data_IF_536374346959
#
_entry.id   IF_536374346959
#
_cell.length_a   1.000
_cell.length_b   1.000
_cell.length_c   1.000
_cell.angle_alpha   90.00
_cell.angle_beta   90.00
_cell.angle_gamma   90.00
#
_symmetry.space_group_name_H-M   'P 1'
#
loop_
_entity.id
_entity.type
_entity.pdbx_description
1 polymer ?
#
# COMPACT_ATOMS: atom_id res chain seq x y z
N UNK A 1 -11.33 -2.19 -12.16
CA UNK A 1 -10.28 -1.16 -12.27
C UNK A 1 -10.80 0.11 -13.59
N UNK A 2 -11.82 0.76 -13.05
CA UNK A 2 -12.37 1.42 -14.25
C UNK A 2 -11.58 2.67 -14.77
N UNK A 3 -10.65 3.32 -13.87
CA UNK A 3 -9.75 4.51 -14.29
C UNK A 3 -8.25 4.03 -14.24
N UNK A 4 -7.67 2.94 -13.45
CA UNK A 4 -6.46 2.51 -13.70
C UNK A 4 -5.87 2.57 -15.13
N UNK A 5 -4.81 3.56 -15.69
CA UNK A 5 -3.76 3.97 -16.77
C UNK A 5 -2.77 3.26 -16.45
N UNK A 6 -2.14 2.74 -17.12
CA UNK A 6 -0.86 2.86 -17.38
C UNK A 6 0.25 3.66 -17.40
N UNK A 7 1.25 3.71 -16.60
CA UNK A 7 2.12 4.71 -15.62
C UNK A 7 3.50 4.40 -16.51
N UNK A 8 3.76 2.97 -16.80
CA UNK A 8 5.28 2.72 -16.84
C UNK A 8 5.22 1.44 -17.11
N UNK A 9 5.15 1.04 -18.75
CA UNK A 9 5.64 -0.13 -19.00
C UNK A 9 7.34 -0.55 -19.54
N UNK A 10 7.23 -1.99 -19.50
CA UNK A 10 8.85 -2.49 -19.72
C UNK A 10 8.97 -2.16 -20.89
N UNK A 11 11.23 -1.54 -21.14
CA UNK A 11 11.39 -0.96 -22.85
C UNK A 11 11.36 0.25 -22.99
N UNK A 12 10.43 1.54 -21.77
CA UNK A 12 10.44 2.73 -21.52
C UNK A 12 11.24 3.20 -21.33
N UNK A 13 11.74 4.32 -22.30
CA UNK A 13 13.02 5.08 -22.35
C UNK A 13 13.55 5.04 -20.29
N UNK A 14 12.55 5.29 -19.77
CA UNK A 14 12.62 5.74 -18.10
C UNK A 14 12.33 4.71 -17.21
N UNK A 15 12.37 3.03 -18.05
CA UNK A 15 12.18 2.00 -17.19
C UNK A 15 13.49 1.68 -16.49
N UNK A 16 13.17 1.44 -15.10
CA UNK A 16 14.29 1.31 -14.38
C UNK A 16 15.16 0.06 -14.65
N UNK A 17 16.40 0.00 -14.26
CA UNK A 17 17.06 -1.44 -14.66
C UNK A 17 17.16 -2.19 -13.24
N UNK A 18 16.64 -1.93 -12.23
CA UNK A 18 16.72 -2.65 -10.95
C UNK A 18 15.18 -3.51 -10.91
N UNK A 19 14.33 -2.60 -11.96
CA UNK A 19 12.97 -3.74 -12.12
C UNK A 19 12.84 -4.80 -12.80
N UNK A 20 13.20 -6.06 -12.46
CA UNK A 20 13.59 -7.31 -13.06
C UNK A 20 12.08 -7.94 -13.23
N UNK A 21 11.44 -8.01 -12.26
CA UNK A 21 9.90 -8.55 -12.69
C UNK A 21 9.27 -8.06 -12.73
N UNK A 22 8.74 -6.88 -12.71
CA UNK A 22 7.56 -6.20 -13.62
C UNK A 22 7.67 -6.20 -14.67
N UNK A 23 6.24 -6.01 -15.18
CA UNK A 23 6.72 -5.58 -16.82
C UNK A 23 5.53 -4.38 -17.32
N UNK A 24 4.60 -4.13 -16.48
CA UNK A 24 4.44 -2.78 -16.17
C UNK A 24 3.22 -2.27 -14.99
N UNK A 25 3.09 -1.10 -14.62
CA UNK A 25 3.01 -0.76 -13.49
C UNK A 25 1.42 0.50 -14.28
N UNK A 26 0.39 0.32 -13.27
CA UNK A 26 -1.08 0.74 -13.23
C UNK A 26 -1.30 1.65 -12.23
N UNK A 27 -1.62 3.10 -12.63
CA UNK A 27 -2.08 3.75 -11.21
C UNK A 27 -3.22 4.11 -11.80
N UNK A 28 -4.33 3.90 -10.47
CA UNK A 28 -5.61 4.67 -10.21
C UNK A 28 -5.60 5.64 -9.09
N UNK A 29 -5.60 6.68 -10.03
CA UNK A 29 -5.37 8.15 -9.14
C UNK A 29 -6.29 8.62 -8.59
N UNK A 30 -7.91 7.92 -8.70
CA UNK A 30 -8.92 8.05 -7.68
C UNK A 30 -8.70 7.27 -6.69
N UNK A 31 -8.66 5.51 -6.76
CA UNK A 31 -8.36 5.10 -5.75
C UNK A 31 -7.27 5.32 -5.10
N UNK A 32 -6.07 5.95 -5.74
CA UNK A 32 -4.52 5.72 -4.75
C UNK A 32 -4.35 4.70 -5.31
N UNK A 33 -4.53 3.48 -6.28
CA UNK A 33 -4.03 1.88 -6.24
C UNK A 33 -3.10 1.94 -7.55
N UNK A 34 -2.18 1.23 -6.98
CA UNK A 34 -1.15 1.01 -7.89
C UNK A 34 -1.26 -0.60 -8.23
N UNK A 35 -1.12 -0.71 -9.34
CA UNK A 35 -1.52 -2.42 -9.91
C UNK A 35 -0.14 -2.43 -10.73
N UNK A 36 0.54 -3.68 -10.03
CA UNK A 36 1.78 -4.24 -11.32
C UNK A 36 1.49 -5.90 -11.31
N UNK A 37 2.22 -6.14 -13.10
CA UNK A 37 1.64 -6.96 -13.64
C UNK A 37 3.34 -7.78 -13.60
N UNK A 38 3.19 -8.88 -12.75
CA UNK A 38 4.46 -9.09 -12.58
C UNK A 38 5.10 -10.29 -13.43
N UNK A 39 6.14 -11.42 -13.58
CA UNK A 39 6.36 -12.49 -13.76
C UNK A 39 6.44 -13.54 -12.80
N UNK A 40 6.14 -13.30 -11.32
CA UNK A 40 5.87 -14.30 -10.22
C UNK A 40 7.23 -13.97 -9.34
N UNK A 41 8.38 -13.74 -9.54
CA UNK A 41 9.42 -13.25 -8.75
C UNK A 41 9.29 -11.81 -7.88
N UNK A 42 8.75 -11.25 -8.30
CA UNK A 42 8.63 -9.43 -7.74
C UNK A 42 8.80 -9.59 -6.20
N UNK A 43 9.71 -9.09 -5.44
CA UNK A 43 9.98 -8.69 -4.14
C UNK A 43 9.99 -7.84 -3.50
N UNK A 44 9.73 -7.77 -2.15
CA UNK A 44 9.59 -6.22 -1.97
C UNK A 44 10.99 -5.18 -1.95
N UNK A 45 11.47 -5.62 -2.40
CA UNK A 45 12.57 -4.65 -2.75
C UNK A 45 11.99 -3.54 -4.19
N UNK A 46 12.09 -4.65 -4.74
CA UNK A 46 11.16 -3.56 -6.38
C UNK A 46 9.95 -3.42 -6.22
N UNK A 47 8.98 -3.81 -5.32
CA UNK A 47 7.58 -2.73 -5.02
C UNK A 47 7.86 -1.89 -4.33
N UNK A 48 8.53 -2.13 -3.21
CA UNK A 48 9.11 -0.69 -2.43
C UNK A 48 9.28 0.21 -3.87
N UNK A 49 10.48 0.30 -4.75
CA UNK A 49 10.86 0.57 -5.64
C UNK A 49 10.07 1.62 -6.39
N UNK A 50 9.02 0.71 -6.59
CA UNK A 50 8.20 1.08 -7.76
C UNK A 50 7.24 2.00 -6.81
N UNK A 51 6.61 1.66 -5.68
CA UNK A 51 5.87 2.79 -5.16
C UNK A 51 6.66 3.92 -4.74
N UNK A 52 7.97 4.11 -4.40
CA UNK A 52 8.13 5.34 -4.17
C UNK A 52 8.53 6.25 -5.75
N UNK A 53 8.91 5.62 -6.21
CA UNK A 53 8.76 5.95 -7.70
C UNK A 53 7.37 7.06 -8.51
N UNK A 54 6.39 5.95 -7.87
CA UNK A 54 4.89 6.07 -8.31
C UNK A 54 4.54 7.33 -7.82
N UNK A 55 4.69 6.87 -6.10
CA UNK A 55 3.91 7.50 -4.93
C UNK A 55 4.67 8.74 -4.05
N UNK A 56 6.43 8.76 -4.07
CA UNK A 56 6.91 8.94 -3.46
C UNK A 56 7.78 8.48 -2.14
N UNK A 57 8.98 8.34 -1.96
CA UNK A 57 9.50 7.65 -0.76
C UNK A 57 8.75 7.69 0.47
N UNK A 58 7.97 8.94 0.93
CA UNK A 58 7.27 9.16 1.95
C UNK A 58 5.73 8.69 2.30
N UNK A 59 5.53 8.42 0.99
CA UNK A 59 4.04 7.08 0.88
C UNK A 59 4.11 6.22 1.51
N UNK A 60 3.15 5.64 2.44
CA UNK A 60 2.91 4.28 2.52
C UNK A 60 1.72 3.83 1.55
N UNK A 61 1.85 2.74 1.54
CA UNK A 61 1.57 1.49 0.79
C UNK A 61 0.98 0.62 1.49
N UNK A 62 -0.14 -0.44 1.52
CA UNK A 62 -0.57 -1.78 1.82
C UNK A 62 -0.92 -2.66 0.72
N UNK A 63 -0.29 -4.10 0.76
CA UNK A 63 -0.89 -4.74 -0.24
C UNK A 63 -1.86 -5.89 0.98
N UNK A 64 -3.41 -6.14 0.59
CA UNK A 64 -3.96 -7.05 1.04
C UNK A 64 -4.27 -8.24 0.61
N UNK A 65 -4.65 -9.44 1.32
CA UNK A 65 -4.96 -10.77 0.67
C UNK A 65 -6.13 -10.97 1.22
N UNK A 66 -7.21 -11.18 0.05
CA UNK A 66 -8.55 -11.14 0.91
C UNK A 66 -9.03 -12.67 0.73
N UNK A 67 -10.10 -13.02 1.87
CA UNK A 67 -10.47 -14.30 1.65
C UNK A 67 -10.47 -14.78 0.58
N UNK A 68 -10.32 -16.17 0.62
CA UNK A 68 -10.26 -17.32 -0.35
C UNK A 68 -10.85 -17.26 -1.31
N UNK A 69 -12.18 -17.31 -1.08
CA UNK A 69 -13.64 -17.12 -2.14
C UNK A 69 -13.36 -15.86 -2.69
N UNK A 70 -12.63 -14.48 -2.37
CA UNK A 70 -12.48 -13.66 -3.27
C UNK A 70 -11.53 -13.49 -4.25
N UNK A 71 -10.49 -14.46 -3.93
CA UNK A 71 -9.35 -13.96 -4.44
C UNK A 71 -9.50 -14.34 -5.96
N UNK A 72 -9.04 -13.78 -6.88
CA UNK A 72 -8.78 -13.65 -8.43
C UNK A 72 -7.56 -13.90 -8.76
N UNK A 73 -7.12 -14.67 -9.72
CA UNK A 73 -6.23 -15.00 -9.20
C UNK A 73 -5.52 -14.91 -11.54
N UNK A 74 -6.37 -14.21 -12.28
CA UNK A 74 -6.14 -14.68 -13.74
C UNK A 74 -4.67 -14.09 -14.51
N UNK A 75 -3.73 -13.18 -13.75
CA UNK A 75 -2.64 -12.50 -13.88
C UNK A 75 -1.99 -12.49 -12.55
N UNK A 76 -0.76 -12.58 -13.04
CA UNK A 76 0.30 -12.42 -11.63
C UNK A 76 0.55 -10.88 -11.51
N UNK A 77 -0.55 -10.53 -10.53
CA UNK A 77 -0.80 -9.00 -9.92
C UNK A 77 -0.51 -8.60 -8.71
N UNK A 78 0.63 -7.39 -8.51
CA UNK A 78 0.36 -6.98 -6.98
C UNK A 78 -0.27 -5.69 -6.99
N UNK A 79 -1.11 -5.40 -6.20
CA UNK A 79 -1.49 -4.55 -5.65
C UNK A 79 -1.28 -3.62 -4.36
N UNK A 80 -1.07 -2.11 -4.68
CA UNK A 80 -0.49 -1.38 -3.03
C UNK A 80 -1.78 -0.28 -3.39
N UNK A 81 -2.36 -0.39 -2.21
CA UNK A 81 -3.61 0.76 -1.92
C UNK A 81 -2.20 2.27 -1.24
N UNK A 82 -2.25 3.07 -1.71
CA UNK A 82 -1.38 4.20 -1.25
C UNK A 82 -2.65 4.53 -0.17
N UNK A 83 -2.26 4.64 1.09
CA UNK A 83 -3.12 5.44 1.83
C UNK A 83 -2.89 6.80 2.16
N UNK A 84 -4.17 7.86 2.13
CA UNK A 84 -3.86 8.97 3.00
C UNK A 84 -3.33 9.36 4.38
N UNK A 85 -3.50 10.87 4.41
CA UNK A 85 -2.64 11.66 5.94
C UNK A 85 -3.43 10.80 7.17
N UNK A 86 -5.23 10.36 6.67
CA UNK A 86 -5.72 10.37 8.06
C UNK A 86 -6.30 8.99 7.82
N UNK A 87 -5.66 8.09 6.89
CA UNK A 87 -6.14 6.81 6.96
C UNK A 87 -4.79 5.95 8.06
N UNK A 88 -5.90 4.93 8.59
CA UNK A 88 -5.16 3.60 9.80
C UNK A 88 -4.82 2.56 8.98
N UNK A 89 -3.78 2.68 9.25
CA UNK A 89 -2.96 0.52 9.29
C UNK A 89 -2.46 0.19 10.76
N UNK A 90 -1.96 -0.98 10.87
CA UNK A 90 -1.43 -1.74 11.96
C UNK A 90 -0.16 -1.13 11.50
N UNK A 91 0.75 -1.23 12.38
CA UNK A 91 2.27 -1.59 12.73
C UNK A 91 3.24 -1.14 12.17
N UNK A 92 3.24 -0.05 11.33
CA UNK A 92 4.08 0.99 10.36
C UNK A 92 3.81 2.24 10.15
N UNK A 93 2.62 2.99 10.85
CA UNK A 93 2.36 4.38 10.68
C UNK A 93 3.17 5.05 11.90
N UNK A 94 3.17 6.72 11.76
CA UNK A 94 3.24 7.54 12.75
C UNK A 94 2.82 6.78 13.80
N UNK A 95 3.85 6.27 14.88
CA UNK A 95 3.85 5.53 15.73
C UNK A 95 2.31 6.11 16.51
N UNK A 96 1.49 5.77 17.04
CA UNK A 96 0.30 5.43 17.67
C UNK A 96 -1.10 5.33 17.37
N UNK A 97 -2.56 4.83 18.43
CA UNK A 97 -2.85 4.58 18.18
C UNK A 97 -4.15 5.58 17.40
N UNK A 98 -4.81 4.91 16.98
CA UNK A 98 -5.94 5.99 16.23
C UNK A 98 -6.42 7.39 16.82
N UNK A 99 -6.71 8.83 16.82
CA UNK A 99 -6.87 9.76 17.71
C UNK A 99 -7.90 9.34 18.22
N UNK A 100 -8.13 9.02 19.40
CA UNK A 100 -9.65 8.93 19.97
C UNK A 100 -11.00 9.69 19.61
N UNK A 101 -11.62 9.76 18.85
CA UNK A 101 -12.59 10.32 18.18
C UNK A 101 -14.11 10.27 18.87
N UNK A 102 -14.14 9.19 19.66
CA UNK A 102 -15.18 9.03 20.22
C UNK A 102 -14.87 9.30 21.79
N UNK A 103 -16.11 9.89 22.94
CA UNK A 103 -15.91 9.84 24.36
C UNK A 103 -15.54 8.50 25.16
N UNK A 104 -16.35 7.36 24.81
CA UNK A 104 -15.85 5.95 24.52
C UNK A 104 -14.31 5.88 24.53
N UNK A 105 -13.68 5.96 23.27
CA UNK A 105 -12.10 5.96 23.32
C UNK A 105 -11.36 6.55 23.95
N UNK A 106 -12.02 7.74 24.34
CA UNK A 106 -10.56 8.73 25.35
C UNK A 106 -11.23 8.36 26.45
N UNK A 107 -12.09 7.45 27.20
CA UNK A 107 -12.38 7.24 28.25
C UNK A 107 -11.30 5.86 28.57
N UNK A 108 -11.71 5.14 27.40
CA UNK A 108 -10.69 4.21 27.84
C UNK A 108 -9.25 4.13 26.98
N UNK A 109 -8.80 5.03 26.29
CA UNK A 109 -7.47 5.23 26.12
C UNK A 109 -6.93 5.89 27.42
N UNK A 110 -7.07 6.53 28.20
CA UNK A 110 -7.12 7.03 29.86
C UNK A 110 -6.85 5.75 30.45
N UNK A 111 -8.14 5.34 30.77
CA UNK A 111 -7.93 3.57 31.50
C UNK A 111 -6.57 2.80 31.20
N UNK A 112 -6.11 2.93 29.97
CA UNK A 112 -5.29 1.65 29.47
C UNK A 112 -3.94 2.47 29.92
N UNK A 113 -3.83 4.08 29.38
CA UNK A 113 -2.55 4.57 29.82
C UNK A 113 -1.84 4.68 31.44
N UNK A 114 -3.06 4.59 31.96
CA UNK A 114 -3.39 4.61 34.09
C UNK A 114 -2.95 3.39 34.12
N UNK A 115 -3.36 2.55 33.49
CA UNK A 115 -2.74 1.04 33.64
C UNK A 115 -1.34 0.96 33.78
N UNK A 116 -1.16 1.01 32.47
CA UNK A 116 0.70 0.67 32.09
C UNK A 116 1.58 1.31 32.75
N UNK A 117 1.33 2.04 33.65
CA UNK A 117 2.62 3.35 34.49
C UNK A 117 2.56 2.74 36.03
N UNK A 118 2.41 1.38 36.08
CA UNK A 118 2.20 0.25 37.33
C UNK A 118 3.08 -0.59 37.14
#
# INVERSE_FOLDING_TARGET
MRNARPVLARGAATWPTEWRAAFRVYLDRELGLISVEHDGAIGWEELQAIKDRVAGETATAIEVYPPADRVVNNLPMRHLWILGADDWWPDLGPEGPPAPTTLRERYLATQIAFEGTR
#
